data_IF_500520850463
#
_entry.id   IF_500520850463
#
_cell.length_a   1.000
_cell.length_b   1.000
_cell.length_c   1.000
_cell.angle_alpha   90.00
_cell.angle_beta   90.00
_cell.angle_gamma   90.00
#
_symmetry.space_group_name_H-M   'P 1'
#
loop_
_entity.id
_entity.type
_entity.pdbx_description
1 polymer ?
#
# COMPACT_ATOMS: atom_id res chain seq x y z
N UNK A 1 -8.31 -0.91 27.28
CA UNK A 1 -9.53 -1.38 26.25
C UNK A 1 -7.93 -2.77 25.75
N UNK A 2 -8.91 -3.87 25.78
CA UNK A 2 -7.69 -5.11 25.09
C UNK A 2 -7.93 -4.95 23.95
N UNK A 3 -6.82 -5.57 23.50
CA UNK A 3 -6.25 -5.56 22.13
C UNK A 3 -7.39 -6.05 20.77
N UNK A 4 -8.43 -7.21 21.21
CA UNK A 4 -9.15 -7.33 20.79
C UNK A 4 -10.32 -6.43 20.52
N UNK A 5 -10.93 -5.61 21.15
CA UNK A 5 -12.10 -4.62 21.26
C UNK A 5 -10.95 -3.35 20.09
N UNK A 6 -9.85 -3.26 20.65
CA UNK A 6 -9.51 -2.23 19.43
C UNK A 6 -9.51 -2.95 18.27
N UNK A 7 -8.81 -3.72 17.87
CA UNK A 7 -9.06 -4.36 16.90
C UNK A 7 -10.27 -4.42 16.10
N UNK A 8 -11.35 -4.59 16.71
CA UNK A 8 -12.48 -4.95 15.97
C UNK A 8 -12.89 -3.48 15.91
N UNK A 9 -13.00 -2.16 16.72
CA UNK A 9 -12.79 -1.28 16.81
C UNK A 9 -12.22 -0.36 15.24
N UNK A 10 -10.84 -0.39 14.99
CA UNK A 10 -10.45 -0.55 13.98
C UNK A 10 -10.85 -0.73 12.61
N UNK A 11 -11.10 -2.23 12.73
CA UNK A 11 -12.24 -2.70 11.66
C UNK A 11 -13.13 -1.79 11.15
N UNK A 12 -13.95 -1.37 12.08
CA UNK A 12 -15.45 -1.12 12.27
C UNK A 12 -15.63 0.01 11.98
N UNK A 13 -14.67 0.71 12.33
CA UNK A 13 -14.67 2.23 12.03
C UNK A 13 -14.10 2.83 11.32
N UNK A 14 -12.36 1.79 10.25
CA UNK A 14 -11.81 3.20 9.20
C UNK A 14 -11.68 1.59 8.58
N UNK A 15 -11.90 0.63 8.45
CA UNK A 15 -11.55 -0.55 7.10
C UNK A 15 -12.88 -0.09 6.45
N UNK A 16 -14.12 -0.87 7.10
CA UNK A 16 -14.95 -1.10 6.35
C UNK A 16 -15.91 0.85 5.51
N UNK A 17 -16.00 1.54 6.40
CA UNK A 17 -15.92 2.91 5.92
C UNK A 17 -14.99 3.48 4.48
N UNK A 18 -13.83 2.88 4.49
CA UNK A 18 -12.49 3.17 3.68
C UNK A 18 -11.91 2.32 2.33
N UNK A 19 -12.73 0.85 3.03
CA UNK A 19 -12.82 0.17 1.66
C UNK A 19 -14.12 0.35 1.10
N UNK A 20 -14.91 1.15 1.46
CA UNK A 20 -16.77 1.11 0.63
C UNK A 20 -16.35 2.25 -0.40
N UNK A 21 -16.13 3.25 0.17
CA UNK A 21 -15.50 4.43 -0.29
C UNK A 21 -14.45 4.09 -1.72
N UNK A 22 -13.40 3.10 -1.37
CA UNK A 22 -12.64 3.16 -2.31
C UNK A 22 -13.11 2.46 -3.38
N UNK A 23 -13.49 1.48 -3.06
CA UNK A 23 -14.40 0.74 -4.33
C UNK A 23 -15.63 1.58 -4.85
N UNK A 24 -16.01 1.95 -3.98
CA UNK A 24 -16.92 3.11 -5.10
C UNK A 24 -16.57 4.10 -5.27
N UNK A 25 -15.49 4.80 -5.34
CA UNK A 25 -14.06 5.76 -6.65
C UNK A 25 -14.00 4.61 -7.64
N UNK A 26 -13.36 3.29 -7.36
CA UNK A 26 -13.39 2.86 -8.48
C UNK A 26 -14.12 2.51 -9.12
N UNK A 27 -15.22 2.01 -8.86
CA UNK A 27 -16.67 1.76 -9.81
C UNK A 27 -16.53 3.01 -10.67
N UNK A 28 -17.00 4.58 -9.89
CA UNK A 28 -17.52 5.89 -10.30
C UNK A 28 -16.12 5.84 -11.55
N UNK A 29 -14.82 5.91 -10.82
CA UNK A 29 -13.85 6.04 -12.01
C UNK A 29 -13.74 5.03 -13.36
N UNK A 30 -14.18 3.66 -13.19
CA UNK A 30 -14.17 3.13 -14.16
C UNK A 30 -15.40 3.26 -15.08
N UNK A 31 -17.06 4.02 -14.24
CA UNK A 31 -18.11 4.35 -15.16
C UNK A 31 -18.14 5.30 -16.10
N UNK A 32 -17.09 6.67 -15.86
CA UNK A 32 -16.43 7.89 -16.53
C UNK A 32 -15.38 7.55 -17.56
N UNK A 33 -14.30 6.74 -17.30
CA UNK A 33 -13.83 6.06 -18.42
C UNK A 33 -14.40 5.42 -19.97
N UNK A 34 -15.73 4.37 -19.34
CA UNK A 34 -16.66 4.09 -20.10
C UNK A 34 -17.57 5.46 -20.72
N UNK A 35 -17.75 6.30 -20.65
CA UNK A 35 -18.44 7.59 -20.79
C UNK A 35 -17.82 7.89 -21.89
N UNK A 36 -16.62 7.77 -21.78
CA UNK A 36 -15.70 8.07 -23.14
C UNK A 36 -14.93 9.90 -22.89
N UNK A 37 -14.91 10.41 -20.97
CA UNK A 37 -14.16 11.27 -20.52
C UNK A 37 -12.98 11.09 -20.40
N UNK A 38 -12.15 11.65 -20.87
CA UNK A 38 -10.69 11.79 -20.79
C UNK A 38 -10.25 12.16 -20.48
N UNK A 39 -10.83 12.76 -18.83
CA UNK A 39 -9.52 13.00 -17.82
C UNK A 39 -9.61 11.42 -16.79
N UNK A 40 -10.60 10.78 -16.70
CA UNK A 40 -10.81 9.47 -16.57
C UNK A 40 -10.45 8.31 -17.38
N UNK A 41 -9.62 8.67 -18.62
CA UNK A 41 -9.28 7.62 -19.56
C UNK A 41 -7.75 7.93 -19.55
N UNK A 42 -6.97 8.44 -18.48
CA UNK A 42 -5.51 8.64 -18.21
C UNK A 42 -4.81 7.66 -17.60
N UNK A 43 -3.76 7.18 -18.08
CA UNK A 43 -2.76 6.65 -16.94
C UNK A 43 -3.34 6.42 -15.65
N UNK A 44 -3.14 7.51 -15.00
CA UNK A 44 -3.42 7.82 -13.34
C UNK A 44 -4.66 6.84 -13.09
N UNK A 45 -5.70 6.71 -13.27
CA UNK A 45 -6.98 6.54 -13.24
C UNK A 45 -6.77 5.08 -13.20
N UNK A 46 -6.25 4.80 -14.68
CA UNK A 46 -5.89 3.06 -14.79
C UNK A 46 -5.37 2.93 -13.50
N UNK A 47 -3.93 3.11 -13.06
CA UNK A 47 -3.01 2.80 -12.15
C UNK A 47 -3.78 2.79 -10.62
N UNK A 48 -4.45 3.76 -10.86
CA UNK A 48 -5.58 3.93 -9.18
C UNK A 48 -6.70 2.55 -8.90
N UNK A 49 -6.81 2.45 -10.22
CA UNK A 49 -8.01 1.70 -10.16
C UNK A 49 -7.25 -0.31 -10.06
N UNK A 50 -6.39 -0.43 -10.54
CA UNK A 50 -5.60 -1.65 -10.66
C UNK A 50 -5.03 -1.76 -9.36
N UNK A 51 -3.99 -0.66 -8.56
CA UNK A 51 -3.61 -0.69 -7.47
C UNK A 51 -4.52 -1.02 -6.15
N UNK A 52 -5.90 -0.51 -6.53
CA UNK A 52 -6.57 -0.08 -5.22
C UNK A 52 -7.36 -1.78 -5.81
N UNK A 53 -7.91 -2.41 -6.53
CA UNK A 53 -8.12 -3.96 -6.43
C UNK A 53 -7.53 -4.22 -6.05
N UNK A 54 -5.97 -4.36 -6.50
CA UNK A 54 -5.00 -4.93 -5.50
C UNK A 54 -5.22 -4.87 -3.90
N UNK A 55 -4.59 -3.84 -3.58
CA UNK A 55 -4.97 -2.92 -2.14
C UNK A 55 -5.74 -4.05 -1.38
N UNK A 56 -7.08 -3.75 -1.76
CA UNK A 56 -8.05 -4.04 -1.15
C UNK A 56 -8.00 -5.79 -0.69
N UNK A 57 -7.94 -6.39 -2.03
CA UNK A 57 -8.12 -7.64 -2.24
C UNK A 57 -6.25 -8.42 -0.91
N UNK A 58 -5.49 -7.95 -1.14
CA UNK A 58 -4.44 -7.85 -0.42
C UNK A 58 -4.66 -7.46 1.28
N UNK A 59 -5.67 -6.83 2.06
CA UNK A 59 -5.89 -6.15 3.08
C UNK A 59 -6.61 -6.83 3.41
N UNK A 60 -8.07 -7.60 2.73
CA UNK A 60 -8.51 -8.76 2.77
C UNK A 60 -8.36 -9.76 3.59
N UNK A 61 -7.39 -10.42 2.92
CA UNK A 61 -6.31 -11.74 3.04
C UNK A 61 -5.38 -11.23 4.23
N UNK A 62 -5.50 -10.31 4.52
CA UNK A 62 -4.04 -9.92 5.57
C UNK A 62 -5.21 -10.22 7.05
N UNK A 63 -6.42 -9.02 6.49
CA UNK A 63 -7.11 -9.18 8.08
C UNK A 63 -7.92 -10.71 8.57
N UNK A 64 -8.21 -11.41 7.27
CA UNK A 64 -8.87 -12.36 7.41
C UNK A 64 -7.29 -13.53 8.05
N UNK A 65 -6.30 -13.14 7.90
CA UNK A 65 -5.50 -14.46 7.92
C UNK A 65 -4.89 -14.16 9.58
N UNK A 66 -5.30 -12.64 10.03
CA UNK A 66 -5.10 -12.57 11.18
C UNK A 66 -6.38 -12.77 12.57
N UNK A 67 -7.56 -12.78 11.64
CA UNK A 67 -8.85 -12.92 12.36
C UNK A 67 -8.70 -14.48 12.69
N UNK A 68 -8.53 -15.60 11.41
CA UNK A 68 -8.09 -16.68 11.52
C UNK A 68 -7.14 -17.49 12.92
N UNK A 69 -5.91 -16.83 12.82
CA UNK A 69 -5.35 -17.30 14.19
C UNK A 69 -5.69 -16.59 15.34
N UNK A 70 -5.98 -15.20 15.41
CA UNK A 70 -6.75 -14.72 16.60
C UNK A 70 -7.60 -14.95 17.27
N UNK A 71 -8.65 -15.10 16.41
CA UNK A 71 -9.74 -15.92 17.19
C UNK A 71 -9.97 -17.37 16.80
N UNK A 72 -9.23 -17.91 16.79
CA UNK A 72 -8.62 -19.00 17.25
C UNK A 72 -9.80 -19.98 16.33
N UNK A 73 -10.07 -19.17 14.83
CA UNK A 73 -11.17 -19.96 13.78
C UNK A 73 -10.24 -21.25 13.94
N UNK A 74 -8.97 -21.52 13.77
CA UNK A 74 -8.43 -22.96 12.73
C UNK A 74 -8.09 -23.56 14.10
N UNK A 75 -8.03 -23.32 15.32
CA UNK A 75 -7.48 -23.79 16.43
C UNK A 75 -6.10 -24.06 16.44
N UNK A 76 -5.71 -24.33 17.83
CA UNK A 76 -4.44 -23.71 18.29
C UNK A 76 -3.52 -25.16 18.14
N UNK A 77 -4.27 -26.01 18.01
CA UNK A 77 -3.53 -27.25 17.63
C UNK A 77 -3.55 -27.39 15.66
N UNK A 78 -4.11 -27.21 15.63
CA UNK A 78 -4.02 -27.01 14.07
C UNK A 78 -2.83 -26.22 13.12
N UNK A 79 -3.09 -24.49 13.90
CA UNK A 79 -1.82 -24.01 14.01
C UNK A 79 -0.50 -24.62 14.24
N UNK A 80 -0.48 -24.95 15.34
CA UNK A 80 0.76 -25.15 15.85
C UNK A 80 0.75 -26.85 14.69
N UNK A 81 0.05 -27.72 14.87
CA UNK A 81 0.81 -28.74 13.75
C UNK A 81 0.93 -28.12 12.59
N UNK A 82 0.60 -27.27 11.79
CA UNK A 82 1.19 -26.81 10.45
C UNK A 82 2.43 -26.01 10.62
N UNK A 83 3.06 -26.25 11.82
CA UNK A 83 4.97 -25.89 12.02
C UNK A 83 5.56 -27.04 10.86
N UNK A 84 7.14 -26.79 10.12
CA UNK A 84 6.91 -27.76 9.71
C UNK A 84 6.43 -27.83 7.40
N UNK A 85 5.12 -26.97 7.91
CA UNK A 85 4.76 -27.00 6.54
C UNK A 85 5.44 -25.47 5.65
N UNK A 86 4.11 -25.34 4.86
CA UNK A 86 4.50 -23.92 3.76
C UNK A 86 3.86 -23.09 4.74
N UNK A 87 2.76 -23.30 5.47
CA UNK A 87 1.73 -22.59 5.68
C UNK A 87 2.66 -21.06 7.50
N UNK A 88 3.13 -21.12 7.58
CA UNK A 88 3.86 -20.60 8.32
C UNK A 88 4.93 -19.04 7.75
N UNK A 89 5.35 -19.69 6.92
CA UNK A 89 6.18 -18.80 5.56
C UNK A 89 5.34 -18.07 4.64
N UNK A 90 4.00 -18.72 3.92
CA UNK A 90 3.26 -18.19 3.60
C UNK A 90 2.56 -16.67 4.36
N UNK A 91 2.01 -17.67 5.93
CA UNK A 91 1.27 -16.27 6.69
C UNK A 91 2.38 -14.93 6.80
N UNK A 92 3.74 -15.25 6.91
CA UNK A 92 4.40 -14.07 7.08
C UNK A 92 4.77 -13.15 6.06
N UNK A 93 5.33 -14.09 4.87
CA UNK A 93 6.02 -13.46 3.75
C UNK A 93 4.78 -13.09 2.67
N UNK A 94 3.90 -13.78 2.44
CA UNK A 94 2.86 -13.79 1.46
C UNK A 94 1.83 -12.40 2.27
N UNK A 95 1.18 -12.56 3.28
CA UNK A 95 0.25 -11.90 3.79
C UNK A 95 0.34 -10.59 4.30
N UNK A 96 1.95 -10.47 5.15
CA UNK A 96 2.76 -9.62 5.60
C UNK A 96 3.36 -8.33 4.93
N UNK A 97 4.60 -9.31 4.26
CA UNK A 97 5.88 -8.94 3.50
C UNK A 97 5.78 -8.17 2.17
N UNK A 98 4.42 -9.44 1.53
CA UNK A 98 4.16 -9.39 0.26
C UNK A 98 3.57 -8.01 -0.15
N UNK A 99 2.22 -7.59 1.20
CA UNK A 99 1.04 -6.76 0.97
C UNK A 99 2.01 -5.36 0.99
N UNK A 100 3.03 -5.43 2.12
CA UNK A 100 3.72 -4.20 2.53
C UNK A 100 4.94 -3.69 0.60
N UNK A 101 4.89 -4.91 0.22
CA UNK A 101 6.17 -4.36 -1.23
C UNK A 101 4.92 -4.25 -1.69
N UNK A 102 3.65 -4.83 -2.05
CA UNK A 102 2.72 -4.32 -3.27
C UNK A 102 2.40 -2.74 -3.01
N UNK A 103 2.25 -2.40 -1.52
CA UNK A 103 2.16 -1.08 -1.41
C UNK A 103 3.03 -0.19 -1.74
N UNK A 104 4.76 -0.60 -1.67
CA UNK A 104 5.00 0.59 -1.83
C UNK A 104 5.82 0.70 -3.55
N UNK A 105 5.49 -0.47 -3.85
CA UNK A 105 5.45 -0.25 -5.49
C UNK A 105 4.31 0.92 -5.90
N UNK A 106 3.19 0.56 -5.36
CA UNK A 106 1.74 0.86 -6.05
C UNK A 106 2.24 2.38 -5.71
N UNK A 107 3.06 3.25 -4.53
CA UNK A 107 3.40 4.52 -4.52
C UNK A 107 4.28 5.05 -5.60
N UNK A 108 5.22 4.12 -6.42
CA UNK A 108 5.97 3.98 -7.64
C UNK A 108 5.56 4.36 -8.46
N UNK A 109 4.76 3.47 -8.91
CA UNK A 109 3.96 3.37 -10.13
C UNK A 109 2.97 4.52 -10.27
N UNK A 110 2.30 4.95 -9.08
CA UNK A 110 1.45 6.18 -9.06
C UNK A 110 2.08 6.94 -9.16
N UNK A 111 3.02 7.42 -9.09
CA UNK A 111 4.38 8.62 -9.04
C UNK A 111 4.35 8.94 -10.77
N UNK A 112 5.35 7.66 -10.96
CA UNK A 112 5.79 7.79 -12.82
C UNK A 112 4.26 8.03 -13.35
N UNK A 113 3.00 7.33 -12.83
CA UNK A 113 2.20 7.97 -14.15
C UNK A 113 1.88 9.41 -13.73
N UNK A 114 1.83 9.84 -12.59
CA UNK A 114 1.58 11.38 -12.54
C UNK A 114 2.70 12.33 -13.50
N UNK A 115 3.88 11.56 -12.84
CA UNK A 115 4.96 12.74 -13.49
C UNK A 115 4.85 12.41 -15.43
N UNK A 116 4.55 11.01 -15.65
CA UNK A 116 4.22 11.00 -17.11
C UNK A 116 3.09 11.76 -17.68
N UNK A 117 2.11 11.97 -16.79
CA UNK A 117 0.96 12.85 -17.42
C UNK A 117 1.59 14.41 -17.19
N UNK A 118 2.25 14.97 -16.21
CA UNK A 118 2.21 16.19 -16.15
C UNK A 118 3.50 16.81 -16.57
N UNK A 119 5.06 15.98 -16.90
CA UNK A 119 5.78 16.57 -17.12
C UNK A 119 6.56 16.41 -18.53
N UNK A 120 5.84 15.15 -19.03
CA UNK A 120 6.07 14.37 -20.76
C UNK A 120 4.82 14.30 -21.46
N UNK A 121 4.12 15.41 -22.08
CA UNK A 121 2.62 14.76 -22.43
C UNK A 121 2.55 14.36 -23.66
N UNK A 122 3.70 14.48 -24.14
CA UNK A 122 3.49 14.45 -25.93
C UNK A 122 4.82 13.15 -26.01
N UNK A 123 5.15 12.50 -24.82
CA UNK A 123 6.45 11.41 -25.19
C UNK A 123 6.12 10.16 -25.66
N UNK A 124 7.01 9.68 -26.68
CA UNK A 124 6.60 8.17 -27.09
C UNK A 124 6.34 7.12 -25.98
N UNK A 125 7.42 7.95 -24.48
CA UNK A 125 7.34 6.86 -23.58
C UNK A 125 5.47 6.64 -22.86
N UNK A 126 5.15 8.19 -22.82
CA UNK A 126 3.80 8.16 -21.99
C UNK A 126 2.56 7.46 -22.95
N UNK A 127 2.83 7.20 -24.42
CA UNK A 127 1.90 6.64 -25.39
C UNK A 127 1.91 4.82 -25.20
N UNK A 128 3.33 4.58 -24.96
CA UNK A 128 3.37 3.25 -24.90
C UNK A 128 2.84 2.99 -23.62
N UNK A 129 2.82 3.75 -22.75
CA UNK A 129 2.70 3.43 -20.85
C UNK A 129 1.25 3.38 -21.15
N UNK A 130 0.53 4.04 -21.73
CA UNK A 130 -0.68 4.80 -21.78
C UNK A 130 -1.46 2.96 -23.15
N UNK A 131 -0.45 2.72 -23.87
CA UNK A 131 -1.17 1.65 -24.69
C UNK A 131 -1.02 0.16 -23.97
N UNK A 132 -0.30 -0.07 -23.04
CA UNK A 132 -0.44 -1.17 -22.12
C UNK A 132 -1.71 -1.58 -21.65
N UNK A 133 -2.09 -2.41 -21.80
CA UNK A 133 -3.28 -3.23 -20.83
C UNK A 133 -4.01 -3.29 -19.53
N UNK A 134 -4.78 -3.01 -19.20
CA UNK A 134 -4.44 -3.23 -17.72
C UNK A 134 -4.38 -4.56 -16.97
N UNK A 135 -4.33 -5.89 -17.71
CA UNK A 135 -3.52 -6.73 -17.61
C UNK A 135 -2.32 -6.57 -17.20
N UNK A 136 -1.76 -5.91 -18.26
CA UNK A 136 0.21 -6.52 -18.05
C UNK A 136 -0.15 -5.27 -16.77
N UNK A 137 -0.36 -4.38 -16.59
CA UNK A 137 -0.52 -2.87 -15.10
C UNK A 137 -0.72 -4.26 -13.91
N UNK A 138 -1.84 -5.17 -14.17
CA UNK A 138 -1.66 -5.65 -12.90
C UNK A 138 -0.73 -7.04 -12.80
N UNK A 139 -0.34 -7.25 -13.88
CA UNK A 139 0.91 -8.17 -13.84
C UNK A 139 2.19 -7.82 -13.19
N UNK A 140 2.53 -6.15 -13.61
CA UNK A 140 3.90 -6.05 -13.16
C UNK A 140 3.26 -5.75 -11.82
N UNK A 141 2.11 -4.88 -11.10
CA UNK A 141 1.64 -4.77 -9.76
C UNK A 141 1.73 -6.20 -8.96
N UNK A 142 1.79 -7.01 -9.25
CA UNK A 142 1.65 -8.49 -8.50
C UNK A 142 3.62 -9.29 -8.57
N UNK A 143 4.39 -9.26 -9.63
CA UNK A 143 5.37 -9.89 -10.25
C UNK A 143 6.46 -9.06 -9.35
N UNK A 144 6.75 -7.67 -10.19
CA UNK A 144 7.83 -6.98 -9.21
C UNK A 144 7.68 -6.98 -7.72
N UNK A 145 6.79 -6.73 -6.98
CA UNK A 145 7.02 -6.98 -5.47
C UNK A 145 7.15 -8.31 -4.95
N UNK A 146 7.47 -9.39 -5.82
CA UNK A 146 7.78 -10.67 -5.10
C UNK A 146 9.20 -10.74 -5.58
N UNK A 147 9.84 -10.10 -6.13
CA UNK A 147 11.33 -10.27 -6.02
C UNK A 147 12.15 -10.14 -4.75
N UNK A 148 12.08 -8.79 -4.38
CA UNK A 148 12.39 -9.09 -2.80
C UNK A 148 12.27 -9.84 -2.01
N UNK A 149 11.41 -10.34 -2.35
CA UNK A 149 10.95 -12.54 -1.21
C UNK A 149 11.40 -13.37 -1.47
N UNK A 150 11.71 -13.17 -2.63
CA UNK A 150 12.27 -14.75 -3.40
C UNK A 150 13.71 -15.50 -2.43
N UNK A 151 14.79 -14.10 -2.30
CA UNK A 151 15.43 -13.90 -1.40
C UNK A 151 14.91 -14.80 -0.19
N UNK A 152 14.27 -14.45 0.41
CA UNK A 152 14.16 -13.73 1.93
C UNK A 152 12.95 -15.80 2.52
N UNK A 153 12.20 -16.23 1.53
CA UNK A 153 11.47 -17.55 1.76
C UNK A 153 12.59 -18.46 1.61
N UNK A 154 13.48 -18.19 1.24
CA UNK A 154 14.41 -19.42 1.35
C UNK A 154 15.44 -19.53 2.38
N UNK A 155 15.49 -18.83 3.46
CA UNK A 155 16.69 -18.33 4.25
C UNK A 155 16.46 -18.63 5.53
N UNK A 156 15.32 -18.34 5.85
CA UNK A 156 15.00 -18.40 7.08
C UNK A 156 13.57 -18.48 7.32
N UNK A 157 13.39 -20.20 8.06
CA UNK A 157 12.41 -20.19 8.76
C UNK A 157 11.43 -19.54 10.06
N UNK A 158 10.18 -19.39 9.62
CA UNK A 158 8.80 -18.64 10.87
C UNK A 158 8.37 -20.05 11.00
N UNK A 159 7.86 -20.25 12.16
CA UNK A 159 6.89 -20.68 12.96
C UNK A 159 6.22 -20.39 13.92
N UNK A 160 5.07 -21.03 14.22
CA UNK A 160 4.39 -21.09 15.63
C UNK A 160 4.46 -21.39 16.48
N UNK A 161 4.81 -20.66 18.01
CA UNK A 161 5.22 -21.01 19.27
C UNK A 161 3.98 -20.42 20.21
N UNK A 162 3.57 -21.17 21.04
CA UNK A 162 2.76 -21.37 22.21
C UNK A 162 3.41 -20.00 22.85
N UNK A 163 2.25 -18.96 23.63
CA UNK A 163 2.46 -17.80 24.52
C UNK A 163 2.28 -18.40 25.47
N UNK A 164 1.89 -17.35 26.73
CA UNK A 164 2.11 -18.11 27.78
C UNK A 164 0.26 -18.35 28.30
N UNK A 165 -0.50 -18.38 27.38
CA UNK A 165 -1.85 -18.28 27.60
C UNK A 165 -2.33 -19.71 26.50
N UNK A 166 -0.98 -20.36 25.70
CA UNK A 166 -1.39 -21.44 24.91
C UNK A 166 -2.17 -21.37 23.43
N UNK A 167 -2.31 -19.97 23.54
CA UNK A 167 -2.36 -19.30 22.27
C UNK A 167 -1.05 -19.37 21.03
N UNK A 168 -1.51 -19.66 19.81
CA UNK A 168 -0.63 -19.87 18.72
C UNK A 168 0.36 -18.11 18.64
N UNK A 169 1.29 -18.14 18.41
CA UNK A 169 1.92 -16.59 18.77
C UNK A 169 2.77 -16.97 17.19
N UNK A 170 2.93 -16.04 16.14
CA UNK A 170 3.64 -16.29 14.94
C UNK A 170 5.48 -15.98 16.19
N UNK A 171 6.57 -16.87 16.04
CA UNK A 171 7.69 -16.63 16.39
C UNK A 171 8.14 -16.41 14.68
N UNK A 172 9.11 -14.68 14.64
CA UNK A 172 9.83 -14.82 13.64
C UNK A 172 11.21 -14.62 14.96
N UNK A 173 12.15 -15.20 14.44
CA UNK A 173 13.65 -15.10 14.44
C UNK A 173 14.26 -13.39 14.67
N UNK A 174 15.35 -13.34 15.85
CA UNK A 174 15.35 -11.65 15.79
C UNK A 174 15.91 -11.30 14.78
N UNK A 175 17.35 -11.90 14.41
CA UNK A 175 18.01 -12.05 12.91
C UNK A 175 17.41 -12.41 11.81
N UNK A 176 16.18 -12.61 11.52
CA UNK A 176 15.16 -12.47 10.44
C UNK A 176 14.47 -11.21 10.65
N UNK A 177 14.19 -10.62 11.67
CA UNK A 177 12.97 -9.67 12.06
C UNK A 177 14.14 -8.61 11.49
N UNK A 178 14.97 -8.53 12.32
CA UNK A 178 16.02 -7.43 11.59
C UNK A 178 16.69 -7.14 10.43
N UNK A 179 16.86 -8.38 9.31
CA UNK A 179 17.06 -8.48 8.16
C UNK A 179 15.92 -7.50 6.97
N UNK A 180 14.31 -8.33 7.54
CA UNK A 180 13.23 -7.61 6.80
C UNK A 180 12.91 -6.62 7.01
N UNK A 181 13.53 -6.11 8.70
CA UNK A 181 13.05 -4.59 8.75
C UNK A 181 14.03 -3.59 7.89
N UNK A 182 15.32 -3.80 7.60
CA UNK A 182 16.62 -3.56 7.32
C UNK A 182 16.09 -3.45 5.66
N UNK A 183 15.75 -4.80 5.01
CA UNK A 183 15.38 -4.50 3.48
C UNK A 183 13.84 -3.59 3.62
N UNK A 184 13.08 -3.23 4.35
CA UNK A 184 11.64 -2.91 4.47
C UNK A 184 12.19 -1.16 4.62
N UNK A 185 13.19 -0.93 4.86
CA UNK A 185 13.92 0.80 5.25
C UNK A 185 14.17 1.04 3.76
N UNK A 186 15.20 0.18 3.30
CA UNK A 186 16.00 0.19 2.41
C UNK A 186 14.81 0.75 0.87
N UNK A 187 13.98 -0.44 1.58
CA UNK A 187 12.79 -0.63 -0.15
C UNK A 187 12.04 1.23 -0.06
N UNK A 188 11.20 1.29 1.18
CA UNK A 188 10.81 2.40 1.35
C UNK A 188 11.48 3.77 1.53
N UNK A 189 12.78 3.41 1.30
CA UNK A 189 13.80 5.00 1.40
C UNK A 189 13.87 5.09 -0.35
N UNK A 190 14.04 4.45 -0.85
CA UNK A 190 14.39 4.25 -2.38
C UNK A 190 13.50 4.76 -3.03
N UNK A 191 11.85 4.13 -2.96
CA UNK A 191 10.50 4.43 -3.14
C UNK A 191 10.58 6.33 -2.78
N UNK A 192 10.78 6.03 -1.57
CA UNK A 192 10.56 7.67 -0.95
C UNK A 192 11.48 9.20 -1.85
N UNK A 193 13.03 8.57 -2.34
CA UNK A 193 13.57 9.40 -3.03
C UNK A 193 13.01 9.46 -4.11
N UNK A 194 12.95 8.09 -4.80
CA UNK A 194 11.64 8.39 -6.33
C UNK A 194 10.62 9.29 -6.24
N UNK A 195 9.90 8.92 -5.14
CA UNK A 195 8.54 9.73 -5.72
C UNK A 195 8.71 11.28 -5.25
N UNK A 196 9.85 11.56 -4.39
CA UNK A 196 10.29 12.63 -4.19
C UNK A 196 10.22 13.69 -5.16
N UNK A 197 11.32 12.87 -6.03
CA UNK A 197 12.07 13.32 -7.23
C UNK A 197 10.84 13.63 -8.58
N UNK A 198 9.61 12.67 -8.53
CA UNK A 198 8.96 12.60 -9.19
C UNK A 198 7.73 13.86 -8.93
N UNK A 199 7.39 14.24 -7.66
CA UNK A 199 6.81 14.90 -7.37
C UNK A 199 6.89 16.75 -7.59
N UNK A 200 8.45 16.67 -6.79
CA UNK A 200 9.40 17.92 -7.42
C UNK A 200 9.12 18.42 -9.28
N UNK A 201 9.75 17.52 -9.58
CA UNK A 201 9.18 17.51 -10.88
C UNK A 201 8.16 18.12 -11.70
N UNK A 202 6.61 17.05 -11.02
CA UNK A 202 5.35 17.64 -11.56
C UNK A 202 5.23 19.47 -10.68
N UNK A 203 5.79 19.41 -9.47
CA UNK A 203 5.38 20.85 -9.12
C UNK A 203 6.32 21.93 -9.87
N UNK A 204 7.43 21.56 -10.01
CA UNK A 204 8.04 22.73 -11.08
C UNK A 204 7.68 22.74 -12.41
N UNK A 205 6.97 21.61 -13.23
CA UNK A 205 6.23 21.97 -14.37
C UNK A 205 4.73 22.87 -14.02
N UNK A 206 3.89 22.47 -12.87
CA UNK A 206 3.08 23.24 -12.69
C UNK A 206 2.86 25.07 -12.16
N UNK A 207 4.46 24.64 -11.28
CA UNK A 207 4.83 26.35 -11.41
C UNK A 207 5.10 26.85 -12.80
N UNK A 208 5.89 26.64 -13.67
CA UNK A 208 6.08 27.14 -14.87
C UNK A 208 4.88 27.33 -15.82
N UNK A 209 3.52 26.47 -15.28
CA UNK A 209 2.33 26.74 -15.95
C UNK A 209 1.22 27.75 -15.69
N UNK A 210 1.97 28.30 -14.90
CA UNK A 210 0.56 29.17 -13.95
C UNK A 210 1.06 30.67 -14.90
N UNK A 211 2.41 30.62 -15.42
CA UNK A 211 2.40 31.69 -16.53
C UNK A 211 1.38 32.09 -17.97
N UNK A 212 0.99 31.02 -18.03
CA UNK A 212 0.02 30.59 -18.96
C UNK A 212 -1.68 30.59 -18.62
N UNK A 213 -2.57 31.37 -18.89
CA UNK A 213 -3.56 31.98 -18.77
C UNK A 213 -4.63 31.12 -19.31
N UNK A 214 -4.23 30.25 -20.47
CA UNK A 214 -5.34 29.60 -21.02
C UNK A 214 -5.48 28.34 -20.87
N UNK A 215 -4.89 27.54 -19.40
CA UNK A 215 -5.74 25.61 -18.87
C UNK A 215 -5.96 26.11 -17.67
N UNK A 216 -6.94 26.75 -17.69
CA UNK A 216 -7.02 27.08 -15.50
C UNK A 216 -7.87 25.58 -15.23
N UNK A 217 -8.55 24.78 -16.32
CA UNK A 217 -9.19 23.61 -15.31
C UNK A 217 -8.32 22.76 -15.44
N UNK A 218 -7.28 22.72 -16.19
CA UNK A 218 -6.35 21.22 -16.01
C UNK A 218 -5.36 21.88 -15.09
N UNK A 219 -4.70 22.66 -15.26
CA UNK A 219 -4.36 23.53 -14.07
C UNK A 219 -4.64 23.20 -12.42
N UNK A 220 -5.97 23.45 -12.31
CA UNK A 220 -6.32 22.81 -10.60
C UNK A 220 -6.49 21.54 -10.53
N UNK A 221 -7.13 20.69 -11.76
CA UNK A 221 -6.84 19.14 -11.70
C UNK A 221 -5.49 18.69 -11.42
N UNK A 222 -4.41 19.04 -12.05
CA UNK A 222 -2.46 18.88 -11.74
C UNK A 222 -2.46 19.30 -10.19
N UNK A 223 -2.84 20.67 -10.18
CA UNK A 223 -2.83 20.71 -8.38
C UNK A 223 -3.27 19.65 -7.10
N UNK A 224 -4.68 19.20 -7.57
CA UNK A 224 -5.04 18.40 -6.63
C UNK A 224 -4.36 17.07 -6.97
N UNK A 225 -4.14 16.76 -8.03
CA UNK A 225 -2.88 15.48 -8.03
C UNK A 225 -1.87 15.37 -7.18
N UNK A 226 -1.04 16.72 -7.72
CA UNK A 226 0.02 17.01 -6.71
C UNK A 226 -0.21 17.00 -4.89
N UNK A 227 -1.29 17.30 -4.85
CA UNK A 227 -1.69 17.54 -3.40
C UNK A 227 -1.74 15.56 -2.65
N UNK A 228 -2.69 15.02 -3.55
CA UNK A 228 -2.60 14.24 -3.06
C UNK A 228 -1.07 12.77 -2.82
N UNK A 229 -0.48 13.67 -4.18
CA UNK A 229 0.80 13.18 -4.06
C UNK A 229 1.91 13.23 -3.26
N UNK A 230 2.33 14.36 -2.58
CA UNK A 230 2.77 14.86 -1.44
C UNK A 230 2.11 14.62 -0.45
N UNK A 231 0.51 14.08 -0.06
CA UNK A 231 0.43 13.59 1.41
C UNK A 231 0.77 11.99 1.34
N UNK A 232 0.56 11.01 -0.26
CA UNK A 232 1.47 10.18 -0.33
C UNK A 232 2.05 9.91 0.65
N UNK A 233 3.29 10.79 -0.14
CA UNK A 233 4.35 10.71 0.15
C UNK A 233 4.88 11.18 1.51
N UNK A 234 4.20 11.85 2.51
CA UNK A 234 4.32 12.03 3.61
C UNK A 234 4.21 10.47 4.38
N UNK A 235 2.64 9.64 4.19
CA UNK A 235 1.99 8.51 4.59
C UNK A 235 3.42 7.72 4.43
N UNK A 236 4.11 7.65 3.19
CA UNK A 236 5.90 7.16 2.85
C UNK A 236 6.75 7.11 4.14
N UNK A 237 7.37 8.36 4.24
CA UNK A 237 8.04 8.95 5.17
C UNK A 237 7.59 8.68 6.74
N UNK A 238 6.47 8.19 7.17
CA UNK A 238 5.65 8.03 8.39
C UNK A 238 6.28 6.04 8.01
N UNK A 239 5.63 5.95 7.68
CA UNK A 239 5.83 4.42 7.21
C UNK A 239 7.62 3.80 7.13
N UNK A 240 8.62 4.74 6.55
CA UNK A 240 10.20 4.81 6.59
C UNK A 240 10.00 4.92 8.07
N UNK A 241 9.82 5.56 9.12
CA UNK A 241 10.13 5.98 10.27
C UNK A 241 9.77 4.84 11.04
N UNK A 242 8.03 4.52 10.97
CA UNK A 242 7.82 3.16 11.41
C UNK A 242 9.40 1.94 11.60
N UNK A 243 9.38 1.41 10.44
CA UNK A 243 10.56 0.56 10.54
C UNK A 243 11.80 0.81 11.03
N UNK A 244 12.24 1.61 10.91
CA UNK A 244 13.01 2.50 11.90
C UNK A 244 13.20 1.87 13.03
N UNK A 245 12.14 2.27 13.79
CA UNK A 245 11.28 1.86 15.31
C UNK A 245 11.75 0.91 15.61
N UNK A 246 11.02 -0.15 14.83
CA UNK A 246 10.93 -1.59 14.79
C UNK A 246 12.75 -2.15 14.90
N UNK A 247 13.83 -1.57 14.16
CA UNK A 247 14.76 -1.95 13.75
C UNK A 247 15.71 -1.45 15.41
N UNK A 248 15.39 -0.63 15.61
CA UNK A 248 15.95 0.22 16.92
C UNK A 248 15.45 -0.65 18.44
N UNK A 249 13.92 -0.96 18.14
CA UNK A 249 13.37 -1.80 19.51
C UNK A 249 13.82 -3.10 19.57
N UNK A 250 14.68 -3.64 18.01
CA UNK A 250 14.40 -5.24 18.03
C UNK A 250 14.98 -6.01 19.43
N UNK A 251 15.38 -5.41 20.70
CA UNK A 251 15.85 -5.71 21.95
C UNK A 251 15.45 -5.84 22.74
N UNK A 252 14.12 -5.54 22.35
CA UNK A 252 12.74 -5.13 23.84
C UNK A 252 11.44 -6.34 23.16
N UNK A 253 11.77 -7.13 23.63
CA UNK A 253 10.05 -8.14 23.17
C UNK A 253 8.97 -7.59 23.43
N UNK A 254 8.56 -7.21 24.47
CA UNK A 254 7.36 -6.54 24.69
C UNK A 254 7.10 -5.28 23.76
N UNK A 255 7.76 -4.00 23.41
CA UNK A 255 7.48 -2.96 22.86
C UNK A 255 7.45 -3.48 21.23
N UNK A 256 8.22 -4.67 20.80
CA UNK A 256 8.16 -5.24 19.62
C UNK A 256 6.94 -5.95 19.38
N UNK A 257 6.21 -6.50 20.00
CA UNK A 257 5.09 -7.05 20.19
C UNK A 257 3.91 -6.34 20.06
N UNK A 258 4.13 -5.28 21.02
CA UNK A 258 2.89 -4.12 20.89
C UNK A 258 2.95 -3.65 19.35
N UNK A 259 4.32 -3.39 18.94
CA UNK A 259 4.74 -2.79 17.26
C UNK A 259 3.59 -3.37 16.39
N UNK A 260 4.02 -5.03 16.58
CA UNK A 260 3.57 -6.12 15.74
C UNK A 260 2.14 -6.26 15.63
N UNK A 261 1.20 -5.80 16.83
CA UNK A 261 -0.26 -5.68 16.92
C UNK A 261 -0.37 -4.72 16.33
N UNK A 262 0.09 -3.54 16.33
CA UNK A 262 -0.29 -1.99 15.79
C UNK A 262 -0.23 -2.32 14.65
N UNK A 263 0.54 -2.98 14.03
CA UNK A 263 1.22 -2.89 12.26
C UNK A 263 -0.25 -2.54 11.29
N UNK A 264 -1.34 -2.96 11.87
CA UNK A 264 -2.33 -2.78 10.98
C UNK A 264 -2.80 -1.02 10.73
N UNK A 265 -2.57 -0.66 11.45
CA UNK A 265 -2.64 0.72 11.17
C UNK A 265 -1.92 1.66 10.60
N UNK A 266 -0.78 1.32 10.39
CA UNK A 266 0.29 2.22 9.20
C UNK A 266 -0.01 2.06 7.68
N UNK A 267 -0.31 -0.47 7.77
CA UNK A 267 -0.31 -0.16 6.44
C UNK A 267 -2.16 0.52 6.15
N UNK A 268 -3.12 0.38 7.20
CA UNK A 268 -4.22 1.09 6.46
C UNK A 268 -4.36 2.67 6.44
N UNK A 269 -3.66 3.03 7.11
CA UNK A 269 -3.34 4.99 6.63
C UNK A 269 -2.53 4.73 4.94
N UNK A 270 -1.71 3.80 4.65
CA UNK A 270 -0.65 3.64 3.59
C UNK A 270 -2.21 3.61 2.44
N UNK A 271 -3.16 2.45 2.70
CA UNK A 271 -3.92 2.14 1.38
C UNK A 271 -4.81 3.34 1.54
N UNK A 272 -5.28 3.68 2.61
CA UNK A 272 -6.41 4.30 2.83
C UNK A 272 -6.19 5.90 2.02
N UNK A 273 -4.73 6.92 2.21
CA UNK A 273 -4.77 8.02 2.40
C UNK A 273 -5.00 8.41 0.65
N UNK A 274 -5.02 7.27 -0.73
CA UNK A 274 -5.48 7.94 -1.61
C UNK A 274 -6.66 8.22 -1.64
N UNK A 275 -7.54 7.24 -1.72
CA UNK A 275 -8.60 7.41 -1.87
C UNK A 275 -9.59 8.55 -1.26
N UNK A 276 -9.32 8.90 0.32
CA UNK A 276 -9.82 9.83 0.76
C UNK A 276 -9.38 11.40 0.14
N UNK A 277 -8.09 11.00 -0.19
CA UNK A 277 -7.34 12.23 -0.69
C UNK A 277 -8.38 12.69 -2.08
N UNK A 278 -8.55 11.72 -3.13
CA UNK A 278 -9.22 11.94 -4.34
C UNK A 278 -10.35 12.47 -3.67
N UNK A 279 -11.38 11.75 -2.73
CA UNK A 279 -12.62 12.25 -2.81
C UNK A 279 -12.33 13.75 -2.18
N UNK A 280 -11.33 14.09 -1.31
CA UNK A 280 -11.36 15.63 -0.73
C UNK A 280 -10.50 16.24 -1.78
N UNK A 281 -10.50 16.30 -3.15
CA UNK A 281 -9.27 17.42 -3.49
C UNK A 281 -10.39 17.30 -5.15
N UNK A 282 -11.23 16.18 -5.64
CA UNK A 282 -12.24 16.03 -6.53
C UNK A 282 -13.73 16.64 -6.45
N UNK A 283 -13.85 17.77 -6.58
CA UNK A 283 -15.41 18.22 -6.04
C UNK A 283 -16.43 17.90 -6.38
N UNK A 284 -16.27 17.36 -8.10
CA UNK A 284 -17.29 16.73 -8.87
C UNK A 284 -17.33 15.43 -8.63
N UNK A 285 -16.25 14.50 -7.59
CA UNK A 285 -16.78 12.75 -7.19
C UNK A 285 -17.45 13.65 -5.61
N UNK A 286 -17.51 14.34 -5.30
CA UNK A 286 -18.08 15.07 -4.22
C UNK A 286 -19.74 15.27 -4.38
N UNK A 287 -19.78 16.07 -5.36
CA UNK A 287 -21.07 15.86 -5.78
C UNK A 287 -22.31 15.30 -5.97
N UNK A 288 -21.71 13.92 -6.54
CA UNK A 288 -22.55 12.54 -7.12
C UNK A 288 -22.76 11.55 -5.68
#
# INVERSE_FOLDING_TARGET
MDDRTRLWLIISCIFIPSSILYVTLMVMTRSERRSLNRTYGSIFYRLFFVQGVLEISMLCVYIAGKMLIRERLLGNATIMSSNGSIFPMFYYYGMVQYFFNVQVWGVIVQSIGRFALVCIPDSRARHVLESLPDAVWALINILVPMAPLCRQVLQDPVSFVPDTSGNALLFVPPRVSQANATQCIITTSVATVFCALCNFGVLRKILQFRSDICCRLSYLLEIRLAIVGFVHFLAQCAMTAFHIIVIVAVNDPPFIQSIRTNYIIPIMVLTFVHPWMLLITHGNLRRR
#
